data_IF_656203670653
#
_entry.id   IF_656203670653
#
_cell.length_a   1.000
_cell.length_b   1.000
_cell.length_c   1.000
_cell.angle_alpha   90.00
_cell.angle_beta   90.00
_cell.angle_gamma   90.00
#
_symmetry.space_group_name_H-M   'P 1'
#
loop_
_entity.id
_entity.type
_entity.pdbx_description
1 polymer ?
#
# COMPACT_ATOMS: atom_id res chain seq x y z
N UNK A 1 -4.08 8.94 -8.53
CA UNK A 1 -5.07 7.94 -8.64
C UNK A 1 -4.85 7.23 -7.39
N UNK A 2 -4.28 6.65 -7.35
CA UNK A 2 -4.21 5.72 -6.10
C UNK A 2 -4.27 6.11 -4.83
N UNK A 3 -4.18 7.57 -4.16
CA UNK A 3 -4.71 8.53 -2.73
C UNK A 3 -6.29 8.50 -3.44
N UNK A 4 -6.77 8.56 -4.36
CA UNK A 4 -8.51 8.63 -4.63
C UNK A 4 -9.32 7.10 -4.13
N UNK A 5 -8.22 6.39 -4.80
CA UNK A 5 -8.81 4.80 -5.00
C UNK A 5 -9.06 4.56 -3.37
N UNK A 6 -7.75 4.88 -2.48
CA UNK A 6 -7.94 4.80 -1.09
C UNK A 6 -8.99 5.40 -0.17
N UNK A 7 -8.97 6.57 -0.58
CA UNK A 7 -9.83 7.73 0.00
C UNK A 7 -11.55 6.88 -0.32
N UNK A 8 -11.61 6.45 -1.55
CA UNK A 8 -13.16 6.20 -1.86
C UNK A 8 -13.23 5.18 -1.25
N UNK A 9 -12.31 4.09 -0.71
CA UNK A 9 -12.75 2.81 -0.32
C UNK A 9 -12.92 3.56 1.37
N UNK A 10 -12.20 3.85 1.99
CA UNK A 10 -12.45 4.49 3.51
C UNK A 10 -13.55 5.04 4.06
N UNK A 11 -13.87 6.08 3.02
CA UNK A 11 -15.43 6.70 2.99
C UNK A 11 -16.74 5.96 3.00
N UNK A 12 -16.62 4.90 2.10
CA UNK A 12 -17.77 3.84 1.85
C UNK A 12 -18.09 2.78 2.59
N UNK A 13 -19.67 2.71 3.08
CA UNK A 13 -20.11 2.02 3.68
C UNK A 13 -20.31 0.66 2.99
N UNK A 14 -19.60 -0.27 3.97
CA UNK A 14 -20.11 -1.82 2.67
C UNK A 14 -21.01 -2.23 3.30
N UNK A 15 -21.78 -3.33 2.81
CA UNK A 15 -22.74 -4.02 3.41
C UNK A 15 -22.25 -5.30 2.40
N UNK A 16 -22.73 -6.35 2.99
CA UNK A 16 -22.48 -8.06 2.60
C UNK A 16 -24.17 -8.05 2.02
N UNK A 17 -24.18 -8.04 0.24
CA UNK A 17 -24.98 -8.11 -0.15
C UNK A 17 -26.12 -9.39 0.00
N UNK A 18 -25.37 -10.57 0.24
CA UNK A 18 -26.26 -11.48 0.81
C UNK A 18 -26.92 -12.03 1.95
N UNK A 19 -26.33 -10.75 3.18
CA UNK A 19 -26.80 -10.82 4.73
C UNK A 19 -27.90 -9.66 5.22
N UNK A 20 -27.31 -8.62 4.17
CA UNK A 20 -27.58 -7.04 4.36
C UNK A 20 -26.61 -6.35 5.62
N UNK A 21 -25.54 -7.64 6.04
CA UNK A 21 -24.49 -6.94 7.23
C UNK A 21 -23.88 -5.89 7.23
N UNK A 22 -23.55 -4.75 7.75
CA UNK A 22 -22.70 -3.55 7.28
C UNK A 22 -21.89 -4.35 8.12
N UNK A 23 -20.15 -4.28 7.06
CA UNK A 23 -19.16 -4.87 7.32
C UNK A 23 -18.30 -3.88 8.24
N UNK A 24 -18.64 -2.57 8.54
CA UNK A 24 -18.02 -1.64 9.55
C UNK A 24 -17.15 -0.63 8.07
N UNK A 25 -16.00 0.21 8.54
CA UNK A 25 -15.26 0.66 7.98
C UNK A 25 -14.24 -0.34 7.67
N UNK A 26 -14.20 -0.30 5.81
CA UNK A 26 -13.10 -0.95 5.75
C UNK A 26 -12.03 -0.06 4.96
N UNK A 27 -10.25 -0.34 5.09
CA UNK A 27 -9.67 0.26 4.54
C UNK A 27 -8.78 -0.39 3.50
N UNK A 28 -7.83 0.08 2.77
CA UNK A 28 -6.69 -0.74 1.41
C UNK A 28 -5.69 0.11 1.91
N UNK A 29 -4.36 -0.23 1.92
CA UNK A 29 -2.95 -0.16 1.70
C UNK A 29 -2.36 -0.09 0.47
N UNK A 30 -1.95 0.90 -0.36
CA UNK A 30 -1.56 0.48 -1.84
C UNK A 30 0.10 1.00 -1.69
N UNK A 31 0.72 -0.03 -2.53
CA UNK A 31 2.22 0.40 -3.18
C UNK A 31 1.62 0.64 -4.66
N UNK A 32 2.86 1.53 -4.45
CA UNK A 32 2.38 1.90 -6.11
C UNK A 32 4.07 2.27 -7.17
N UNK A 33 4.40 1.57 -8.28
CA UNK A 33 5.62 1.75 -8.81
C UNK A 33 5.47 2.16 -10.00
N UNK A 34 6.27 2.83 -11.11
CA UNK A 34 5.97 3.29 -11.95
C UNK A 34 6.86 2.76 -13.01
N UNK A 35 6.83 2.15 -14.34
CA UNK A 35 7.23 1.46 -14.95
C UNK A 35 8.86 1.81 -15.38
N UNK A 36 9.50 1.25 -15.59
CA UNK A 36 11.08 1.88 -16.38
C UNK A 36 11.19 0.84 -17.36
N UNK A 37 11.50 1.81 -18.94
CA UNK A 37 11.65 1.05 -19.90
C UNK A 37 12.74 -0.50 -19.83
N UNK A 38 12.35 -0.93 -20.21
CA UNK A 38 13.34 -2.18 -20.58
C UNK A 38 13.15 -3.60 -19.47
N UNK A 39 12.42 -2.85 -18.30
CA UNK A 39 12.37 -3.70 -16.89
C UNK A 39 11.43 -5.04 -17.03
N UNK A 40 11.52 -6.00 -16.73
CA UNK A 40 10.65 -6.88 -16.74
C UNK A 40 9.17 -7.04 -15.75
N UNK A 41 8.13 -7.07 -16.24
CA UNK A 41 6.43 -7.16 -15.95
C UNK A 41 7.22 -7.66 -14.22
N UNK A 42 7.71 -9.26 -14.24
CA UNK A 42 7.55 -9.16 -12.49
C UNK A 42 8.63 -8.06 -11.56
N UNK A 43 9.29 -7.87 -12.51
CA UNK A 43 10.16 -6.80 -11.52
C UNK A 43 9.45 -5.41 -11.41
N UNK A 44 8.50 -4.75 -12.21
CA UNK A 44 7.61 -3.51 -11.62
C UNK A 44 6.20 -4.13 -10.17
N UNK A 45 6.10 -5.59 -10.59
CA UNK A 45 5.19 -6.09 -9.67
C UNK A 45 5.87 -6.28 -8.09
N UNK A 46 7.56 -6.60 -8.01
CA UNK A 46 7.54 -7.01 -6.97
C UNK A 46 8.07 -5.12 -6.46
N UNK A 47 8.54 -4.46 -7.23
CA UNK A 47 8.45 -3.12 -6.28
C UNK A 47 7.11 -2.63 -6.20
N UNK A 48 6.45 -3.05 -6.59
CA UNK A 48 4.94 -1.94 -6.40
C UNK A 48 4.54 -2.97 -4.82
N UNK A 49 4.80 -4.59 -4.65
CA UNK A 49 4.61 -5.16 -3.86
C UNK A 49 5.71 -4.44 -2.19
N UNK A 50 6.84 -4.42 -2.09
CA UNK A 50 7.59 -3.63 -1.54
C UNK A 50 6.69 -2.53 -1.14
N UNK A 51 6.75 -1.50 -1.72
CA UNK A 51 5.87 -0.55 -1.46
C UNK A 51 4.33 -0.76 -0.78
N UNK A 52 3.71 -1.44 -1.35
CA UNK A 52 2.46 -2.35 -0.34
C UNK A 52 2.75 -2.60 0.56
N UNK A 53 3.86 -3.30 1.22
CA UNK A 53 4.30 -3.99 2.51
C UNK A 53 4.99 -2.80 3.40
N UNK A 54 5.41 -2.13 2.87
CA UNK A 54 5.69 -0.62 3.43
C UNK A 54 4.48 0.33 4.01
N UNK A 55 3.65 0.36 3.64
CA UNK A 55 2.24 0.94 3.50
C UNK A 55 1.47 0.17 4.38
N UNK A 56 2.05 -1.27 4.52
CA UNK A 56 1.21 -1.98 5.89
C UNK A 56 2.01 -1.69 7.21
N UNK A 57 3.16 -2.11 7.09
CA UNK A 57 4.05 -1.77 8.03
C UNK A 57 4.50 -0.33 9.11
N UNK A 58 3.83 0.68 8.09
CA UNK A 58 3.39 1.87 8.65
C UNK A 58 2.56 2.20 8.80
N UNK A 59 1.49 1.72 9.06
CA UNK A 59 0.50 2.02 9.85
C UNK A 59 -0.87 1.75 9.28
N UNK A 60 -0.46 1.07 8.01
CA UNK A 60 -1.68 0.56 6.57
C UNK A 60 -2.74 1.89 6.55
N UNK A 61 -3.59 2.31 5.43
CA UNK A 61 -4.78 2.90 5.09
C UNK A 61 -3.90 4.11 4.55
N UNK A 62 -2.72 3.55 3.95
CA UNK A 62 -1.44 5.04 3.03
C UNK A 62 -1.68 4.47 1.99
N UNK A 63 -1.29 5.19 0.67
CA UNK A 63 -0.08 4.97 -0.20
C UNK A 63 1.38 5.15 0.11
N UNK A 64 2.08 4.10 -0.45
CA UNK A 64 3.40 4.46 -0.91
C UNK A 64 4.02 4.07 -1.95
N UNK A 65 4.66 4.85 -2.45
CA UNK A 65 5.27 4.64 -3.74
C UNK A 65 6.43 4.77 -3.88
N UNK A 66 7.21 4.02 -5.05
CA UNK A 66 8.86 4.11 -4.91
C UNK A 66 9.41 4.92 -4.96
N UNK A 67 9.24 6.18 -4.62
CA UNK A 67 10.27 7.85 -4.47
C UNK A 67 10.14 7.75 -3.27
N UNK A 68 9.13 7.37 -2.42
CA UNK A 68 9.11 7.49 -0.70
C UNK A 68 10.29 6.02 -0.22
N UNK A 69 10.11 5.31 -1.17
CA UNK A 69 11.09 3.92 -0.34
C UNK A 69 12.54 4.47 0.79
N UNK A 70 13.22 5.75 -0.16
CA UNK A 70 14.48 6.15 0.48
C UNK A 70 14.08 6.69 1.81
N UNK A 71 13.62 7.88 1.65
CA UNK A 71 13.33 8.24 2.91
C UNK A 71 12.50 7.15 3.98
N UNK A 72 11.92 6.30 3.47
CA UNK A 72 10.90 4.59 4.73
C UNK A 72 12.45 4.32 5.28
N UNK A 73 13.08 3.88 4.39
CA UNK A 73 14.22 3.06 4.71
C UNK A 73 14.84 3.51 5.53
N UNK A 74 15.78 4.73 5.31
CA UNK A 74 16.16 5.94 6.30
C UNK A 74 15.95 6.11 7.42
N UNK A 75 14.44 6.47 7.82
CA UNK A 75 13.56 6.25 9.14
C UNK A 75 13.64 4.67 9.78
N UNK A 76 13.58 4.18 8.88
CA UNK A 76 13.59 2.78 9.23
C UNK A 76 14.93 2.01 10.37
N UNK A 77 16.20 2.50 9.81
CA UNK A 77 17.03 2.03 10.01
C UNK A 77 17.79 2.19 11.37
N UNK A 78 16.72 1.97 12.19
CA UNK A 78 17.27 2.03 13.82
C UNK A 78 16.25 1.09 14.73
N UNK A 79 15.98 0.20 14.18
CA UNK A 79 14.62 -1.21 13.86
C UNK A 79 15.35 -2.43 13.76
N UNK A 80 16.57 -2.45 13.06
CA UNK A 80 17.01 -3.77 12.47
C UNK A 80 18.21 -4.11 12.85
N UNK A 81 18.27 -4.20 14.08
CA UNK A 81 19.84 -5.20 14.66
C UNK A 81 19.42 -6.06 15.60
N UNK A 82 18.95 -7.31 15.17
CA UNK A 82 18.77 -8.09 15.80
C UNK A 82 18.20 -9.23 14.83
N UNK A 83 19.29 -10.03 14.55
CA UNK A 83 19.25 -11.49 14.10
C UNK A 83 20.35 -12.29 15.11
#
# INVERSE_FOLDING_TARGET
VANQIRNAVETKKIVKRSTGETLGAITVSIGAARYRPGESIPDLINRADQCLYSAKNLGRNRVVHEDQMEEIRNFGGVVTAAE
#
